data_IF_140889341301
#
_entry.id   IF_140889341301
#
_cell.length_a   1.000
_cell.length_b   1.000
_cell.length_c   1.000
_cell.angle_alpha   90.00
_cell.angle_beta   90.00
_cell.angle_gamma   90.00
#
_symmetry.space_group_name_H-M   'P 1'
#
loop_
_entity.id
_entity.type
_entity.pdbx_description
1 polymer ?
#
# COMPACT_ATOMS: atom_id res chain seq x y z
N UNK A 1 19.74 -0.24 33.10
CA UNK A 1 21.14 0.50 33.45
C UNK A 1 21.47 1.08 31.78
N UNK A 2 20.59 2.39 31.60
CA UNK A 2 20.28 2.85 30.35
C UNK A 2 21.13 4.31 30.43
N UNK A 3 22.70 4.46 30.20
CA UNK A 3 23.38 5.19 30.27
C UNK A 3 24.27 5.63 29.43
N UNK A 4 23.29 6.39 28.23
CA UNK A 4 23.97 6.94 27.04
C UNK A 4 23.42 8.01 26.74
N UNK A 5 22.93 8.89 27.48
CA UNK A 5 22.02 10.42 27.22
C UNK A 5 23.26 11.57 28.02
N UNK A 6 23.72 11.08 29.19
CA UNK A 6 24.30 12.00 29.96
C UNK A 6 25.15 13.64 29.42
N UNK A 7 25.88 12.93 27.98
CA UNK A 7 26.91 13.90 27.23
C UNK A 7 26.42 14.79 26.90
N UNK A 8 25.05 15.07 26.42
CA UNK A 8 24.35 16.15 25.68
C UNK A 8 23.78 17.23 27.47
N UNK A 9 23.47 16.78 28.58
CA UNK A 9 22.67 17.74 29.74
C UNK A 9 24.05 18.10 30.57
N UNK A 10 25.19 17.24 30.65
CA UNK A 10 26.23 17.83 31.53
C UNK A 10 26.84 19.07 31.74
N UNK A 11 26.85 19.54 30.52
CA UNK A 11 27.06 20.91 30.55
C UNK A 11 25.67 22.15 30.75
N UNK A 12 24.80 21.50 31.40
CA UNK A 12 23.86 22.87 31.82
C UNK A 12 23.84 22.70 33.48
N UNK A 13 23.94 24.19 34.37
CA UNK A 13 24.01 23.99 35.16
C UNK A 13 22.71 23.88 35.60
N UNK A 14 22.31 22.94 37.20
CA UNK A 14 20.83 22.53 37.20
C UNK A 14 19.95 21.28 36.99
N UNK A 15 21.06 20.54 36.19
CA UNK A 15 20.37 19.32 35.70
C UNK A 15 20.41 18.56 36.85
N UNK A 16 19.10 18.23 36.67
CA UNK A 16 18.45 17.09 38.24
C UNK A 16 18.93 15.58 38.00
N UNK A 17 19.76 15.14 38.57
CA UNK A 17 20.17 13.70 38.84
C UNK A 17 19.44 12.50 39.78
N UNK A 18 18.45 13.19 39.85
CA UNK A 18 17.29 12.08 40.15
C UNK A 18 17.30 11.22 39.39
N UNK A 19 16.05 9.82 40.21
CA UNK A 19 15.68 8.92 38.98
C UNK A 19 14.92 9.45 38.42
N UNK A 20 14.58 9.28 37.12
CA UNK A 20 14.21 9.81 36.05
C UNK A 20 12.60 9.33 36.06
N UNK A 21 12.02 8.02 37.13
CA UNK A 21 10.80 7.75 37.42
C UNK A 21 10.83 7.18 39.02
N UNK A 22 9.49 8.26 38.82
CA UNK A 22 8.83 7.88 40.18
C UNK A 22 7.96 6.90 40.59
N UNK A 23 7.71 5.63 40.26
CA UNK A 23 6.54 4.82 39.84
C UNK A 23 6.31 4.13 41.16
N UNK A 24 4.85 3.86 41.64
CA UNK A 24 4.51 3.10 42.97
C UNK A 24 4.93 1.54 42.81
N UNK A 25 5.64 0.74 43.49
CA UNK A 25 5.97 -0.58 43.24
C UNK A 25 4.78 -1.26 42.68
N UNK A 26 4.95 -1.99 41.63
CA UNK A 26 4.17 -2.58 40.83
C UNK A 26 3.46 -3.83 41.64
N UNK A 27 2.07 -3.99 42.10
CA UNK A 27 1.54 -4.22 42.53
C UNK A 27 1.73 -5.85 42.34
N UNK A 28 1.60 -6.70 42.42
CA UNK A 28 1.52 -8.07 41.54
C UNK A 28 0.13 -8.02 41.02
N UNK A 29 -0.34 -8.38 39.84
CA UNK A 29 -1.57 -8.28 39.43
C UNK A 29 -1.91 -9.57 39.51
N UNK A 30 -1.07 -10.27 39.39
CA UNK A 30 -1.83 -12.27 39.89
C UNK A 30 -1.88 -11.80 41.70
N UNK A 31 -1.32 -11.40 42.24
CA UNK A 31 -2.27 -11.73 43.50
C UNK A 31 -3.21 -10.59 43.78
N UNK A 32 -4.23 -11.17 43.56
CA UNK A 32 -5.28 -11.38 42.96
C UNK A 32 -6.33 -10.91 44.97
N UNK A 33 -6.54 -9.77 45.47
CA UNK A 33 -6.67 -9.56 46.48
C UNK A 33 -8.44 -8.82 46.62
N UNK A 34 -9.64 -9.45 45.28
CA UNK A 34 -10.80 -9.19 44.46
C UNK A 34 -11.19 -11.48 44.61
N UNK A 35 -12.37 -11.32 45.34
CA UNK A 35 -13.16 -12.64 45.71
C UNK A 35 -13.46 -12.87 44.27
N UNK A 36 -13.19 -14.04 43.56
CA UNK A 36 -13.64 -14.57 42.68
C UNK A 36 -15.54 -14.15 42.57
N UNK A 37 -15.69 -13.56 41.39
CA UNK A 37 -16.96 -13.63 41.14
C UNK A 37 -17.15 -13.02 39.54
N UNK A 38 -17.71 -13.91 38.59
CA UNK A 38 -17.88 -13.46 37.37
C UNK A 38 -17.01 -12.50 36.38
N UNK A 39 -15.63 -12.71 35.75
CA UNK A 39 -15.17 -12.47 34.56
C UNK A 39 -16.09 -13.80 33.65
N UNK A 40 -17.29 -12.83 33.30
CA UNK A 40 -17.91 -13.19 32.08
C UNK A 40 -16.70 -13.02 31.12
N UNK A 41 -16.54 -14.05 30.36
CA UNK A 41 -15.94 -13.97 29.46
C UNK A 41 -16.83 -13.57 28.01
N UNK A 42 -16.58 -12.73 27.09
CA UNK A 42 -17.43 -12.23 26.14
C UNK A 42 -17.28 -13.03 24.78
N UNK A 43 -17.10 -14.23 25.17
CA UNK A 43 -17.57 -15.10 24.44
C UNK A 43 -17.53 -16.94 24.60
N UNK A 44 -18.54 -16.76 25.33
CA UNK A 44 -19.07 -18.22 25.22
C UNK A 44 -19.90 -18.23 24.42
N UNK A 45 -19.88 -19.47 23.46
CA UNK A 45 -20.72 -20.04 22.21
C UNK A 45 -21.54 -20.62 23.50
N UNK A 46 -22.79 -20.37 23.90
CA UNK A 46 -23.73 -20.79 24.68
C UNK A 46 -24.27 -22.47 24.40
N UNK A 47 -23.39 -23.27 24.68
CA UNK A 47 -23.61 -25.07 25.11
C UNK A 47 -25.34 -24.84 24.43
N UNK A 48 -25.40 -25.41 23.46
CA UNK A 48 -26.61 -25.70 22.75
C UNK A 48 -27.84 -26.44 23.71
N UNK A 49 -28.35 -25.56 24.36
CA UNK A 49 -29.35 -26.43 25.02
C UNK A 49 -30.35 -25.25 25.49
N UNK A 50 -30.84 -24.52 24.64
CA UNK A 50 -31.82 -23.41 25.05
C UNK A 50 -32.71 -22.92 23.63
N UNK A 51 -33.42 -24.31 22.97
CA UNK A 51 -33.79 -24.74 21.64
C UNK A 51 -35.55 -23.45 21.92
N UNK A 52 -35.89 -23.55 23.36
CA UNK A 52 -37.22 -23.35 24.06
C UNK A 52 -37.39 -21.88 24.17
N UNK A 53 -36.25 -21.16 24.80
CA UNK A 53 -36.46 -19.74 25.04
C UNK A 53 -36.54 -19.01 24.23
N UNK A 54 -36.25 -18.54 23.31
CA UNK A 54 -36.33 -17.34 22.23
C UNK A 54 -37.19 -17.61 20.88
N UNK A 55 -37.94 -16.97 20.85
CA UNK A 55 -38.53 -17.37 19.24
C UNK A 55 -37.81 -17.07 18.45
N UNK A 56 -36.27 -17.43 18.54
CA UNK A 56 -35.64 -16.34 17.51
C UNK A 56 -34.46 -17.98 17.00
N UNK A 57 -35.10 -18.61 15.29
CA UNK A 57 -34.14 -19.24 14.89
C UNK A 57 -32.77 -18.93 14.99
N UNK A 58 -31.59 -19.22 15.62
CA UNK A 58 -30.57 -19.04 15.12
C UNK A 58 -29.93 -19.74 14.36
N UNK A 59 -29.88 -20.14 13.13
CA UNK A 59 -29.63 -21.04 12.34
C UNK A 59 -28.15 -20.62 11.79
N UNK A 60 -27.28 -21.36 11.73
CA UNK A 60 -25.74 -20.93 11.65
C UNK A 60 -25.92 -21.14 10.29
N UNK A 61 -25.35 -19.93 9.12
CA UNK A 61 -25.18 -20.34 8.39
C UNK A 61 -23.93 -21.10 7.43
N UNK A 62 -24.24 -22.15 6.86
CA UNK A 62 -22.92 -22.66 6.08
C UNK A 62 -23.04 -22.15 4.81
N UNK A 63 -21.84 -21.41 4.77
CA UNK A 63 -21.44 -20.58 3.38
C UNK A 63 -21.23 -21.39 2.63
N UNK A 64 -20.78 -22.93 2.66
CA UNK A 64 -20.27 -23.88 1.38
C UNK A 64 -21.12 -24.54 1.07
N UNK A 65 -22.47 -24.98 1.96
CA UNK A 65 -23.61 -25.30 1.43
C UNK A 65 -24.85 -24.31 0.42
N UNK A 66 -24.92 -23.01 1.04
CA UNK A 66 -25.01 -22.25 0.38
C UNK A 66 -24.73 -21.60 -0.88
N UNK A 67 -23.51 -21.66 -1.10
CA UNK A 67 -22.75 -21.50 -2.14
C UNK A 67 -22.87 -22.67 -3.40
N UNK A 68 -22.67 -23.86 -2.94
CA UNK A 68 -23.27 -24.94 -4.04
C UNK A 68 -25.12 -25.08 -4.13
N UNK A 69 -25.61 -24.32 -3.64
CA UNK A 69 -26.80 -24.45 -3.77
C UNK A 69 -27.32 -22.86 -4.88
N UNK A 70 -26.39 -22.05 -4.93
CA UNK A 70 -26.87 -20.68 -5.40
C UNK A 70 -25.81 -20.60 -6.86
N UNK A 71 -24.72 -21.77 -6.58
CA UNK A 71 -23.97 -21.61 -8.17
C UNK A 71 -24.32 -21.69 -9.23
N UNK A 72 -25.57 -22.58 -9.19
CA UNK A 72 -25.98 -22.88 -10.96
C UNK A 72 -27.07 -21.70 -11.06
N UNK A 73 -27.86 -21.11 -10.04
CA UNK A 73 -28.27 -19.60 -10.30
C UNK A 73 -27.64 -18.65 -10.99
N UNK A 74 -27.83 -18.05 -12.47
CA UNK A 74 -27.04 -17.35 -12.98
C UNK A 74 -28.27 -16.21 -13.38
N UNK A 75 -28.07 -14.96 -12.51
CA UNK A 75 -28.77 -13.55 -12.49
C UNK A 75 -28.81 -12.83 -13.94
N UNK A 76 -29.60 -12.27 -14.65
CA UNK A 76 -29.18 -11.33 -15.79
C UNK A 76 -29.60 -10.02 -15.06
N UNK A 77 -28.58 -8.83 -14.53
CA UNK A 77 -28.53 -7.96 -14.34
C UNK A 77 -29.26 -6.52 -15.41
N UNK A 78 -29.17 -6.75 -16.76
CA UNK A 78 -29.14 -6.16 -17.94
C UNK A 78 -30.32 -5.74 -17.77
N UNK A 79 -31.15 -4.29 -18.16
CA UNK A 79 -32.17 -4.30 -17.98
C UNK A 79 -33.52 -3.51 -16.91
N UNK A 80 -32.76 -3.42 -15.60
CA UNK A 80 -33.50 -3.23 -14.67
C UNK A 80 -33.55 -1.74 -14.19
N UNK A 81 -34.82 -1.23 -14.28
CA UNK A 81 -34.83 -0.16 -13.98
C UNK A 81 -35.26 0.35 -12.96
N UNK A 82 -34.88 0.88 -11.69
CA UNK A 82 -35.32 0.95 -10.33
C UNK A 82 -35.40 2.93 -10.26
N UNK A 83 -35.43 3.52 -11.24
CA UNK A 83 -35.93 4.68 -11.28
C UNK A 83 -37.59 4.87 -11.31
N UNK A 84 -37.77 5.63 -10.17
CA UNK A 84 -39.48 5.52 -9.95
C UNK A 84 -40.36 5.64 -10.93
N UNK A 85 -40.45 5.55 -12.88
CA UNK A 85 -40.73 6.17 -13.58
C UNK A 85 -41.79 5.26 -13.95
N UNK A 86 -42.95 5.58 -13.56
CA UNK A 86 -44.30 5.45 -13.52
C UNK A 86 -44.71 4.45 -15.08
N UNK A 87 -44.53 5.18 -15.75
CA UNK A 87 -44.86 4.80 -17.20
C UNK A 87 -44.61 3.27 -17.85
N UNK A 88 -43.45 2.76 -17.00
CA UNK A 88 -43.02 1.32 -17.66
C UNK A 88 -43.54 0.19 -16.53
N UNK A 89 -43.61 -0.62 -17.19
CA UNK A 89 -44.00 -1.95 -16.52
C UNK A 89 -43.14 -2.30 -15.55
N UNK A 90 -43.07 -2.28 -14.49
CA UNK A 90 -42.29 -3.03 -13.26
C UNK A 90 -41.18 -3.60 -13.58
N UNK A 91 -39.76 -3.77 -14.37
CA UNK A 91 -38.95 -4.83 -14.67
C UNK A 91 -37.97 -5.35 -13.36
N UNK A 92 -38.61 -6.30 -12.37
CA UNK A 92 -37.84 -6.91 -11.73
C UNK A 92 -36.74 -8.14 -12.18
N UNK A 93 -35.77 -8.12 -11.28
CA UNK A 93 -34.63 -9.58 -11.61
C UNK A 93 -35.61 -10.50 -11.87
N UNK A 94 -34.93 -11.08 -13.21
CA UNK A 94 -35.80 -12.49 -13.78
C UNK A 94 -34.33 -13.46 -14.25
N UNK A 95 -34.24 -14.36 -13.10
CA UNK A 95 -33.46 -15.51 -13.84
C UNK A 95 -33.85 -16.18 -15.22
N UNK A 96 -32.97 -16.55 -16.26
CA UNK A 96 -32.52 -16.72 -17.20
C UNK A 96 -31.65 -17.34 -18.12
N UNK A 97 -32.31 -18.99 -18.80
CA UNK A 97 -31.35 -19.62 -19.16
C UNK A 97 -31.43 -19.38 -21.05
N UNK A 98 -30.68 -18.52 -21.44
CA UNK A 98 -30.28 -18.17 -22.54
C UNK A 98 -31.02 -18.53 -24.47
N UNK A 99 -31.36 -17.49 -24.92
CA UNK A 99 -30.71 -17.23 -26.43
C UNK A 99 -30.99 -15.94 -27.41
N UNK A 100 -30.43 -15.69 -28.60
CA UNK A 100 -29.77 -14.65 -28.88
C UNK A 100 -30.55 -14.07 -29.96
N UNK A 101 -30.22 -12.40 -30.35
CA UNK A 101 -30.42 -12.22 -31.88
C UNK A 101 -31.56 -11.17 -32.21
N UNK A 102 -31.26 -9.85 -32.80
CA UNK A 102 -30.17 -8.88 -33.86
C UNK A 102 -30.47 -8.06 -34.53
N UNK A 103 -29.93 -6.69 -34.65
CA UNK A 103 -30.41 -5.99 -35.92
C UNK A 103 -30.53 -4.62 -35.88
N UNK A 104 -30.24 -3.48 -36.88
CA UNK A 104 -28.97 -3.04 -37.67
C UNK A 104 -29.71 -1.21 -38.14
N UNK A 105 -28.91 -0.97 -39.43
CA UNK A 105 -29.45 -0.33 -39.95
C UNK A 105 -29.12 2.00 -39.88
N UNK A 106 -28.63 2.97 -40.87
CA UNK A 106 -27.71 3.59 -41.83
C UNK A 106 -28.32 4.61 -42.27
N UNK A 107 -27.50 5.53 -42.83
CA UNK A 107 -28.05 6.74 -43.62
C UNK A 107 -26.87 7.64 -43.54
N UNK A 108 -27.08 7.95 -44.97
CA UNK A 108 -26.24 9.25 -45.43
C UNK A 108 -26.54 10.54 -46.03
N UNK A 109 -25.81 11.44 -46.44
CA UNK A 109 -25.94 12.33 -47.48
C UNK A 109 -26.18 13.88 -47.00
N UNK A 110 -25.63 15.16 -47.68
CA UNK A 110 -24.84 15.45 -49.24
C UNK A 110 -24.61 16.57 -48.80
N UNK A 111 -23.49 17.50 -49.58
CA UNK A 111 -22.70 18.34 -50.30
C UNK A 111 -23.33 19.15 -51.36
N UNK A 112 -23.50 20.58 -50.84
CA UNK A 112 -23.17 21.51 -52.00
C UNK A 112 -22.76 22.80 -51.90
N UNK A 113 -21.74 23.00 -53.46
CA UNK A 113 -20.63 24.21 -53.25
C UNK A 113 -21.07 25.83 -53.62
N UNK A 114 -20.51 26.71 -53.29
CA UNK A 114 -20.58 28.32 -54.09
C UNK A 114 -19.29 28.67 -54.05
N UNK A 115 -19.43 28.96 -55.70
CA UNK A 115 -18.53 29.47 -56.30
C UNK A 115 -18.78 31.51 -56.27
N UNK A 116 -17.82 32.06 -56.14
CA UNK A 116 -17.67 33.86 -56.71
C UNK A 116 -16.92 34.36 -55.55
N UNK A 117 -16.62 33.27 -54.05
CA UNK A 117 -16.36 34.40 -53.62
C UNK A 117 -15.03 33.93 -53.20
N UNK A 118 -14.42 33.46 -55.05
CA UNK A 118 -13.03 32.55 -55.14
C UNK A 118 -11.74 33.82 -55.12
N UNK A 119 -12.01 34.99 -55.80
CA UNK A 119 -11.12 36.27 -56.27
C UNK A 119 -10.56 36.61 -54.31
N UNK A 120 -12.19 36.82 -53.67
CA UNK A 120 -11.20 37.43 -52.07
C UNK A 120 -10.80 36.23 -51.58
N UNK A 121 -11.31 35.12 -51.76
CA UNK A 121 -10.51 33.34 -51.03
C UNK A 121 -9.01 33.65 -51.26
N UNK A 122 -8.60 33.99 -52.76
CA UNK A 122 -7.27 33.73 -53.11
C UNK A 122 -6.93 34.79 -52.14
N UNK A 123 -7.02 36.38 -52.31
CA UNK A 123 -5.83 37.17 -51.49
C UNK A 123 -6.26 36.73 -49.68
N UNK A 124 -7.00 36.39 -49.16
CA UNK A 124 -7.36 36.28 -48.19
C UNK A 124 -6.62 34.61 -47.74
N UNK A 125 -6.45 33.70 -48.75
CA UNK A 125 -5.68 33.14 -48.47
C UNK A 125 -3.96 33.19 -49.13
N UNK A 126 -3.82 34.13 -49.85
CA UNK A 126 -2.23 34.95 -49.90
C UNK A 126 -2.28 35.00 -48.04
N UNK A 127 -2.95 35.83 -47.57
CA UNK A 127 -2.36 36.63 -46.32
C UNK A 127 -2.57 35.45 -45.10
N UNK A 128 -3.73 34.72 -45.17
CA UNK A 128 -3.54 33.49 -44.65
C UNK A 128 -2.44 32.82 -44.43
N UNK A 129 -1.56 32.63 -45.60
CA UNK A 129 -0.61 31.90 -46.03
C UNK A 129 0.56 32.15 -45.66
N UNK A 130 0.92 33.74 -45.00
CA UNK A 130 1.70 34.34 -44.45
C UNK A 130 1.60 33.93 -43.22
N UNK A 131 0.78 34.45 -42.37
CA UNK A 131 0.12 34.19 -41.25
C UNK A 131 0.54 32.78 -40.71
N UNK A 132 0.10 31.56 -41.50
CA UNK A 132 0.73 30.60 -41.69
C UNK A 132 1.63 30.12 -41.47
N UNK A 133 2.91 30.59 -42.45
CA UNK A 133 4.23 30.81 -42.27
C UNK A 133 5.00 31.58 -41.27
N UNK A 134 4.62 32.58 -40.81
CA UNK A 134 5.20 32.64 -39.48
C UNK A 134 4.95 31.87 -38.21
N UNK A 135 3.68 31.99 -38.61
CA UNK A 135 3.35 30.24 -37.29
C UNK A 135 3.91 29.01 -37.08
N UNK A 136 4.12 28.37 -38.30
CA UNK A 136 4.62 27.35 -38.27
C UNK A 136 6.50 27.64 -38.41
N UNK A 137 7.00 28.99 -39.08
CA UNK A 137 8.47 29.16 -38.11
C UNK A 137 8.70 29.26 -37.04
N UNK A 138 7.32 30.12 -36.27
CA UNK A 138 7.71 30.23 -35.02
C UNK A 138 7.87 28.54 -34.34
N UNK A 139 6.19 27.66 -35.00
CA UNK A 139 6.39 26.56 -34.11
C UNK A 139 7.99 25.24 -34.78
N UNK A 140 8.16 25.83 -35.73
CA UNK A 140 9.59 24.66 -36.27
C UNK A 140 10.97 25.14 -35.68
N UNK A 141 11.10 26.71 -35.17
CA UNK A 141 12.28 27.03 -34.38
C UNK A 141 11.78 26.68 -32.71
N UNK A 142 10.45 26.05 -32.52
CA UNK A 142 10.32 25.74 -31.40
C UNK A 142 10.75 24.87 -30.53
N UNK A 143 11.79 24.43 -30.15
CA UNK A 143 12.50 23.17 -29.71
C UNK A 143 11.41 22.35 -28.37
N UNK A 144 10.73 21.56 -29.03
CA UNK A 144 9.93 20.36 -27.83
C UNK A 144 10.52 20.09 -26.77
N UNK A 145 9.69 20.43 -25.57
CA UNK A 145 10.45 19.51 -24.30
C UNK A 145 10.72 18.39 -24.07
N UNK A 146 11.87 18.01 -24.57
CA UNK A 146 12.41 16.61 -24.80
C UNK A 146 12.53 15.58 -23.07
N UNK A 147 12.35 14.15 -23.23
CA UNK A 147 12.27 13.44 -22.02
C UNK A 147 13.87 13.83 -21.29
N UNK A 148 13.57 13.72 -20.09
CA UNK A 148 14.85 14.84 -19.44
C UNK A 148 16.04 13.15 -19.43
N UNK A 149 17.45 13.51 -19.28
CA UNK A 149 18.11 12.50 -19.30
C UNK A 149 18.34 11.76 -18.01
N UNK A 150 17.93 12.48 -17.06
CA UNK A 150 17.92 11.38 -15.40
C UNK A 150 16.83 11.31 -15.44
N UNK A 151 15.26 11.22 -15.60
CA UNK A 151 14.64 10.32 -15.07
C UNK A 151 14.85 9.19 -16.39
N UNK A 152 15.09 9.34 -17.81
CA UNK A 152 15.17 8.42 -19.14
C UNK A 152 16.09 7.52 -18.16
N UNK A 153 17.36 8.01 -17.18
CA UNK A 153 18.01 6.86 -16.96
C UNK A 153 17.69 6.24 -15.20
N UNK A 154 16.65 6.84 -14.94
CA UNK A 154 16.28 6.36 -13.40
C UNK A 154 15.35 5.12 -14.09
N UNK A 155 14.44 5.47 -15.69
CA UNK A 155 13.15 4.52 -16.20
C UNK A 155 14.86 3.22 -16.77
N UNK A 156 16.01 3.96 -17.06
CA UNK A 156 16.93 2.62 -18.10
C UNK A 156 17.70 1.37 -16.66
N UNK A 157 17.12 2.26 -15.61
CA UNK A 157 18.21 1.38 -14.01
C UNK A 157 16.66 0.92 -13.10
N UNK A 158 15.51 1.17 -13.70
CA UNK A 158 14.78 0.46 -12.85
C UNK A 158 14.59 -1.29 -13.50
N UNK A 159 14.50 -1.81 -12.40
CA UNK A 159 14.61 -3.53 -12.40
C UNK A 159 13.01 -3.65 -13.21
N UNK A 160 12.83 -4.77 -14.83
CA UNK A 160 11.77 -4.69 -15.83
C UNK A 160 10.99 -4.87 -15.00
N UNK A 161 9.94 -3.60 -15.09
CA UNK A 161 8.65 -4.18 -14.42
C UNK A 161 8.14 -5.43 -14.12
N UNK A 162 7.50 -5.73 -13.28
CA UNK A 162 6.93 -7.47 -13.42
C UNK A 162 5.97 -7.49 -14.19
N UNK A 163 6.21 -8.88 -15.04
CA UNK A 163 5.41 -8.71 -16.71
C UNK A 163 5.89 -8.63 -17.55
N UNK A 164 7.11 -8.10 -17.99
CA UNK A 164 7.90 -7.99 -19.18
C UNK A 164 7.65 -9.58 -19.91
N UNK A 165 7.02 -10.19 -21.13
CA UNK A 165 6.71 -11.33 -21.13
C UNK A 165 8.07 -12.56 -20.75
N UNK A 166 9.00 -12.62 -20.65
CA UNK A 166 10.07 -13.10 -20.14
C UNK A 166 10.09 -13.37 -18.99
N UNK A 167 9.51 -12.77 -17.71
CA UNK A 167 9.25 -12.58 -16.40
C UNK A 167 7.89 -13.42 -16.40
N UNK A 168 6.69 -13.06 -16.83
CA UNK A 168 5.56 -13.49 -16.61
C UNK A 168 5.45 -15.15 -16.07
N UNK A 169 6.39 -15.84 -16.91
CA UNK A 169 6.25 -17.36 -16.17
C UNK A 169 7.18 -17.55 -15.36
N UNK A 170 8.28 -16.60 -14.80
CA UNK A 170 8.93 -16.67 -13.82
C UNK A 170 8.36 -15.78 -12.47
N UNK A 171 7.66 -15.10 -12.58
CA UNK A 171 6.49 -14.27 -11.43
C UNK A 171 5.53 -15.49 -11.26
N UNK A 172 5.00 -16.07 -12.51
CA UNK A 172 3.77 -17.13 -12.51
C UNK A 172 4.48 -18.36 -11.32
N UNK A 173 5.73 -18.88 -11.79
CA UNK A 173 6.44 -19.76 -10.67
C UNK A 173 6.69 -19.21 -9.36
N UNK A 174 6.97 -18.04 -9.26
CA UNK A 174 6.97 -17.60 -7.80
C UNK A 174 5.89 -17.13 -7.03
N UNK A 175 5.03 -16.78 -7.36
CA UNK A 175 3.36 -16.61 -7.57
C UNK A 175 2.70 -18.04 -6.96
N UNK A 176 3.06 -19.04 -7.70
CA UNK A 176 2.64 -20.77 -7.26
C UNK A 176 3.71 -20.80 -6.19
N UNK A 177 5.07 -20.39 -6.12
CA UNK A 177 5.95 -20.84 -4.86
C UNK A 177 5.27 -20.95 -3.78
N UNK A 178 4.99 -18.79 -4.06
CA UNK A 178 4.37 -18.30 -2.68
C UNK A 178 3.22 -18.84 -2.30
N UNK A 179 2.18 -19.29 -3.35
CA UNK A 179 0.95 -20.05 -2.88
C UNK A 179 1.21 -21.02 -2.52
N UNK A 180 2.11 -22.37 -2.75
CA UNK A 180 2.49 -23.02 -1.78
C UNK A 180 2.67 -23.36 -0.81
N UNK A 181 4.01 -21.87 -0.49
CA UNK A 181 4.26 -22.07 0.74
C UNK A 181 3.10 -21.51 1.26
N UNK A 182 1.94 -20.37 1.27
CA UNK A 182 0.86 -19.60 2.42
C UNK A 182 0.12 -21.04 2.46
N UNK A 183 0.04 -21.78 1.43
CA UNK A 183 -0.92 -23.49 1.34
C UNK A 183 -0.54 -24.28 2.52
N UNK A 184 1.34 -24.32 2.81
CA UNK A 184 1.73 -24.91 3.73
C UNK A 184 1.71 -24.50 5.45
N UNK A 185 1.98 -23.04 4.97
CA UNK A 185 1.68 -22.42 6.46
C UNK A 185 0.36 -22.33 6.87
N UNK A 186 -0.60 -22.40 6.47
CA UNK A 186 -1.98 -22.07 6.34
C UNK A 186 -1.80 -23.53 6.79
N UNK A 187 -1.53 -25.06 6.36
CA UNK A 187 -1.34 -25.80 7.29
C UNK A 187 -0.73 -26.20 8.66
N UNK A 188 0.17 -25.56 8.50
CA UNK A 188 0.72 -25.45 9.65
C UNK A 188 0.07 -24.70 11.25
N UNK A 189 -0.37 -23.71 10.83
CA UNK A 189 -1.54 -22.83 11.21
C UNK A 189 -2.57 -23.50 11.89
N UNK A 190 -3.05 -24.55 11.02
CA UNK A 190 -3.85 -25.17 11.25
C UNK A 190 -3.86 -26.21 12.31
N UNK A 191 -2.43 -27.08 11.88
CA UNK A 191 -2.08 -28.16 13.04
C UNK A 191 -1.40 -27.44 14.58
N UNK A 192 -1.14 -26.12 14.20
CA UNK A 192 -0.82 -25.75 15.51
C UNK A 192 -2.00 -24.99 16.46
N UNK A 193 -3.13 -25.00 15.71
CA UNK A 193 -4.10 -24.28 16.30
C UNK A 193 -4.17 -22.64 16.25
N UNK A 194 -2.76 -22.19 15.50
CA UNK A 194 -2.59 -20.70 15.60
C UNK A 194 -3.64 -19.87 14.54
N UNK A 195 -5.20 -19.49 15.11
CA UNK A 195 -5.89 -18.37 14.46
C UNK A 195 -5.67 -17.22 14.97
N UNK A 196 -6.29 -16.27 14.08
CA UNK A 196 -5.72 -14.84 14.21
C UNK A 196 -6.06 -14.25 15.76
N UNK A 197 -6.60 -14.81 16.79
CA UNK A 197 -6.63 -14.64 17.61
C UNK A 197 -5.34 -14.89 19.08
N UNK A 198 -5.15 -16.40 18.26
CA UNK A 198 -4.10 -16.86 19.38
C UNK A 198 -2.21 -16.68 18.76
N UNK A 199 -2.66 -15.67 17.32
CA UNK A 199 -0.93 -15.45 17.62
C UNK A 199 -0.43 -14.85 17.96
N UNK A 200 0.94 -15.16 18.56
CA UNK A 200 1.71 -14.75 19.52
C UNK A 200 1.89 -13.36 19.70
N UNK A 201 2.06 -12.74 18.74
CA UNK A 201 2.10 -10.83 18.74
C UNK A 201 1.03 -10.61 18.66
N UNK A 202 -0.15 -10.80 18.78
CA UNK A 202 -1.87 -10.17 18.74
C UNK A 202 -2.30 -10.86 19.48
N UNK A 203 -2.68 -12.02 20.18
CA UNK A 203 -3.22 -12.03 21.19
C UNK A 203 -3.27 -11.73 22.44
N UNK A 204 -3.93 -11.83 23.35
CA UNK A 204 -4.06 -11.20 24.74
C UNK A 204 -4.14 -12.51 25.42
N UNK A 205 -4.15 -13.87 24.90
CA UNK A 205 -3.72 -15.02 25.28
C UNK A 205 -2.40 -15.59 24.12
N UNK A 206 -1.65 -15.75 24.14
CA UNK A 206 -0.39 -15.99 23.37
C UNK A 206 -0.22 -17.65 23.70
N UNK A 207 -0.34 -18.35 22.86
CA UNK A 207 -0.39 -19.81 23.54
C UNK A 207 1.17 -20.53 23.78
N UNK A 208 1.08 -21.37 24.71
CA UNK A 208 2.44 -21.39 25.38
C UNK A 208 3.40 -22.32 24.57
N UNK A 209 4.70 -21.63 24.53
CA UNK A 209 5.57 -22.74 23.98
C UNK A 209 5.09 -24.09 23.53
N UNK A 210 4.72 -24.60 22.66
CA UNK A 210 4.60 -26.01 22.12
C UNK A 210 5.56 -26.89 23.09
N UNK A 211 6.79 -26.48 22.30
CA UNK A 211 8.03 -27.56 22.61
C UNK A 211 8.01 -27.66 24.46
N UNK A 212 8.18 -26.67 25.38
CA UNK A 212 7.78 -26.52 26.83
C UNK A 212 7.04 -27.60 27.19
N UNK A 213 5.93 -27.12 26.31
CA UNK A 213 4.70 -28.30 27.12
C UNK A 213 5.15 -29.54 27.00
N UNK A 214 5.37 -29.87 25.59
CA UNK A 214 5.83 -31.32 25.15
C UNK A 214 6.89 -31.52 26.05
N UNK A 215 7.67 -31.14 26.44
CA UNK A 215 9.26 -31.69 27.07
C UNK A 215 8.78 -31.37 28.96
N UNK A 216 7.26 -30.89 29.25
CA UNK A 216 6.76 -30.93 30.74
C UNK A 216 6.28 -32.13 30.54
N UNK A 217 5.57 -32.73 29.67
CA UNK A 217 4.13 -33.60 29.13
C UNK A 217 5.12 -34.85 29.16
N UNK A 218 6.49 -34.73 28.25
CA UNK A 218 7.72 -36.03 27.98
C UNK A 218 7.83 -36.01 29.51
N UNK A 219 8.89 -35.11 30.25
CA UNK A 219 8.91 -35.60 31.78
C UNK A 219 8.25 -35.80 32.66
N UNK A 220 6.79 -35.32 32.60
CA UNK A 220 5.69 -35.80 33.43
C UNK A 220 5.42 -37.52 32.82
N UNK A 221 5.22 -37.77 31.93
CA UNK A 221 5.23 -39.24 31.44
C UNK A 221 6.57 -40.30 31.56
N UNK A 222 7.66 -39.67 31.28
CA UNK A 222 8.98 -40.40 32.13
C UNK A 222 8.98 -40.76 33.46
N UNK A 223 8.10 -39.44 34.57
CA UNK A 223 8.32 -39.71 35.64
C UNK A 223 7.16 -40.73 35.94
N UNK A 224 5.99 -40.23 35.72
CA UNK A 224 5.25 -41.76 35.67
C UNK A 224 5.44 -43.02 35.51
N UNK A 225 6.34 -43.67 34.33
CA UNK A 225 6.68 -44.36 33.57
C UNK A 225 8.09 -45.16 34.95
N UNK A 226 8.68 -44.07 35.56
CA UNK A 226 9.56 -44.44 36.68
C UNK A 226 8.97 -44.82 37.60
N UNK A 227 8.22 -43.84 37.94
CA UNK A 227 7.42 -44.15 39.47
C UNK A 227 6.66 -45.84 39.29
N UNK A 228 6.26 -46.18 37.82
CA UNK A 228 5.51 -47.22 38.04
C UNK A 228 6.41 -48.41 38.33
N UNK A 229 8.04 -48.13 37.85
CA UNK A 229 8.92 -49.50 38.42
C UNK A 229 9.80 -49.19 39.51
N UNK A 230 9.22 -48.20 40.27
CA UNK A 230 9.74 -48.24 41.76
C UNK A 230 11.45 -47.50 41.44
N UNK A 231 11.46 -46.87 40.41
CA UNK A 231 12.96 -46.66 40.74
C UNK A 231 13.40 -45.21 41.41
N UNK A 232 11.96 -44.50 41.16
CA UNK A 232 12.00 -43.28 41.68
C UNK A 232 12.67 -43.38 43.42
N UNK A 233 12.45 -44.45 44.03
CA UNK A 233 12.23 -44.30 45.29
C UNK A 233 14.18 -45.18 45.70
N UNK A 234 14.28 -45.47 44.49
CA UNK A 234 15.76 -46.36 44.98
C UNK A 234 16.94 -44.90 44.22
N UNK A 235 16.69 -44.13 43.12
CA UNK A 235 17.25 -43.00 42.54
C UNK A 235 16.96 -41.78 43.81
N UNK A 236 15.85 -41.63 44.78
CA UNK A 236 15.75 -40.25 45.53
C UNK A 236 16.68 -40.78 46.48
N UNK A 237 16.68 -41.96 47.26
CA UNK A 237 17.48 -42.74 48.55
C UNK A 237 18.94 -42.48 47.73
N UNK A 238 19.49 -42.80 46.60
CA UNK A 238 20.88 -42.39 46.13
C UNK A 238 20.72 -40.82 46.38
N UNK A 239 20.06 -39.97 45.50
CA UNK A 239 20.35 -38.31 45.63
C UNK A 239 20.41 -38.01 47.01
N UNK A 240 19.66 -38.44 48.04
CA UNK A 240 19.79 -38.35 49.38
C UNK A 240 21.14 -38.53 50.15
N UNK A 241 21.82 -39.48 49.45
CA UNK A 241 22.98 -39.28 49.93
C UNK A 241 24.13 -38.73 49.24
N UNK A 242 23.59 -38.48 47.99
CA UNK A 242 24.76 -37.94 47.04
C UNK A 242 24.68 -36.24 47.79
N UNK A 243 23.57 -35.88 48.36
CA UNK A 243 23.26 -34.44 49.10
C UNK A 243 23.75 -34.46 50.23
N UNK A 244 23.81 -35.58 50.84
CA UNK A 244 24.64 -35.48 52.00
C UNK A 244 26.18 -36.02 51.91
N UNK A 245 26.47 -36.73 51.23
CA UNK A 245 28.28 -36.34 50.50
C UNK A 245 28.52 -35.28 50.06
N UNK A 246 27.88 -34.38 49.52
CA UNK A 246 27.61 -33.14 49.04
C UNK A 246 28.17 -31.94 49.61
N UNK A 247 27.47 -32.34 50.93
CA UNK A 247 27.30 -31.21 52.24
C UNK A 247 28.61 -31.70 52.69
N UNK A 248 29.10 -32.89 53.41
CA UNK A 248 30.27 -33.12 53.59
C UNK A 248 31.18 -32.45 53.12
N UNK A 249 31.23 -32.40 51.96
CA UNK A 249 32.62 -32.60 50.97
C UNK A 249 32.38 -30.67 50.86
N UNK A 250 31.35 -30.00 50.54
CA UNK A 250 31.15 -28.62 51.36
C UNK A 250 31.96 -27.90 52.48
N UNK A 251 31.61 -28.95 53.42
CA UNK A 251 31.94 -28.70 55.10
C UNK A 251 33.91 -29.11 54.69
N UNK A 252 34.10 -29.77 54.53
CA UNK A 252 35.51 -29.70 54.08
C UNK A 252 35.79 -29.21 52.69
N UNK A 253 35.63 -28.33 51.82
CA UNK A 253 36.15 -27.16 51.26
C UNK A 253 35.95 -26.40 51.96
N UNK A 254 34.85 -25.99 52.66
CA UNK A 254 35.13 -24.58 53.72
C UNK A 254 36.02 -24.54 54.69
N UNK A 255 36.22 -25.93 55.42
CA UNK A 255 37.42 -25.58 56.00
C UNK A 255 38.46 -25.49 55.38
N UNK A 256 38.90 -25.97 54.30
CA UNK A 256 39.94 -26.31 53.46
C UNK A 256 40.64 -24.70 52.77
N UNK A 257 38.76 -23.74 52.72
CA UNK A 257 39.12 -22.47 52.31
C UNK A 257 39.98 -21.29 53.03
N UNK A 258 40.16 -21.98 54.33
CA UNK A 258 39.98 -20.61 55.56
C UNK A 258 41.84 -20.19 55.57
N UNK A 259 42.30 -20.52 54.20
CA UNK A 259 43.87 -20.59 53.87
C UNK A 259 43.96 -19.97 52.57
N UNK A 260 43.22 -20.30 51.96
CA UNK A 260 42.85 -19.62 49.91
C UNK A 260 42.22 -18.36 50.60
N UNK A 261 43.02 -17.13 49.51
CA UNK A 261 42.55 -15.81 49.12
C UNK A 261 41.48 -15.85 48.46
N UNK A 262 40.43 -15.40 49.26
CA UNK A 262 39.25 -15.35 48.92
C UNK A 262 39.02 -14.07 47.28
N UNK A 263 37.91 -15.12 46.49
CA UNK A 263 37.83 -14.13 45.06
C UNK A 263 37.35 -12.53 45.51
N UNK A 264 37.86 -11.40 44.83
CA UNK A 264 37.73 -10.01 45.12
C UNK A 264 35.90 -9.80 45.08
N UNK A 265 35.40 -9.67 45.81
CA UNK A 265 33.76 -9.57 45.47
C UNK A 265 33.63 -8.33 44.97
N UNK A 266 34.12 -7.54 44.09
CA UNK A 266 33.77 -6.55 43.09
C UNK A 266 33.77 -7.07 41.79
N UNK A 267 34.82 -8.61 41.53
CA UNK A 267 34.66 -9.19 40.50
C UNK A 267 33.81 -10.22 40.83
N UNK A 268 33.04 -10.54 41.66
CA UNK A 268 32.18 -11.43 41.54
C UNK A 268 30.91 -11.07 41.63
N UNK A 269 30.85 -9.77 42.16
CA UNK A 269 29.78 -8.51 41.97
C UNK A 269 29.40 -8.03 40.24
N UNK A 270 30.17 -8.04 39.50
CA UNK A 270 31.11 -7.93 38.38
C UNK A 270 30.24 -8.72 37.47
N UNK A 271 30.65 -10.20 37.53
CA UNK A 271 30.53 -11.01 37.04
C UNK A 271 29.04 -11.58 37.43
N UNK A 272 28.29 -11.55 38.58
CA UNK A 272 26.86 -11.54 38.66
C UNK A 272 25.93 -10.49 37.88
N UNK A 273 26.28 -9.03 37.98
CA UNK A 273 25.87 -8.46 37.02
C UNK A 273 25.66 -9.14 35.42
N UNK A 274 26.88 -9.50 34.98
CA UNK A 274 27.23 -10.04 33.68
C UNK A 274 26.28 -11.15 33.53
N UNK A 275 26.07 -12.17 34.36
CA UNK A 275 25.48 -13.04 34.48
C UNK A 275 23.61 -12.69 34.73
N UNK A 276 23.41 -11.53 35.27
CA UNK A 276 22.38 -11.44 34.87
C UNK A 276 21.45 -10.41 33.71
N UNK A 277 22.83 -10.13 32.73
CA UNK A 277 22.80 -9.80 31.33
C UNK A 277 22.50 -10.74 30.22
N UNK A 278 23.09 -11.63 30.48
CA UNK A 278 23.23 -13.02 29.68
C UNK A 278 21.65 -13.70 29.22
N UNK A 279 20.93 -13.88 29.96
CA UNK A 279 19.06 -13.84 29.64
C UNK A 279 18.87 -13.03 29.15
N UNK A 280 19.07 -11.38 28.93
CA UNK A 280 18.75 -10.54 28.14
C UNK A 280 19.07 -10.87 26.74
N UNK A 281 19.94 -11.24 26.68
CA UNK A 281 21.28 -11.48 25.33
C UNK A 281 20.88 -13.04 24.65
N UNK A 282 20.53 -13.64 25.78
CA UNK A 282 20.04 -14.97 24.84
C UNK A 282 18.62 -14.85 24.33
N UNK A 283 17.91 -13.71 24.96
CA UNK A 283 16.63 -13.87 24.28
C UNK A 283 16.29 -12.94 22.91
N UNK A 284 17.29 -12.06 22.96
CA UNK A 284 17.65 -10.82 21.59
C UNK A 284 18.72 -11.92 20.13
N UNK A 285 19.56 -12.63 21.01
CA UNK A 285 20.16 -13.42 19.77
C UNK A 285 19.35 -14.31 18.54
N UNK A 286 18.09 -14.57 19.02
CA UNK A 286 17.46 -15.38 18.26
C UNK A 286 17.08 -14.80 17.40
N UNK A 287 16.24 -13.42 17.42
CA UNK A 287 15.43 -12.48 16.56
C UNK A 287 16.41 -11.54 15.72
N UNK A 288 17.71 -11.25 16.11
CA UNK A 288 18.98 -10.65 15.71
C UNK A 288 18.61 -11.15 14.25
N UNK A 289 19.15 -12.19 13.70
CA UNK A 289 19.05 -12.93 12.23
C UNK A 289 17.55 -12.31 11.11
N UNK A 290 16.15 -12.41 12.25
CA UNK A 290 15.02 -12.41 11.50
C UNK A 290 15.57 -10.30 11.10
N UNK A 291 15.41 -9.65 12.55
CA UNK A 291 15.80 -7.90 12.38
C UNK A 291 16.74 -7.79 11.10
N UNK A 292 17.72 -8.52 11.12
CA UNK A 292 18.80 -8.13 9.84
C UNK A 292 18.09 -8.21 8.39
N UNK A 293 17.44 -9.73 7.92
CA UNK A 293 17.00 -9.73 7.16
C UNK A 293 15.72 -8.44 6.87
N UNK A 294 14.83 -8.12 7.83
CA UNK A 294 14.03 -7.38 7.81
C UNK A 294 14.94 -6.16 7.30
N UNK A 295 15.44 -5.76 7.65
CA UNK A 295 16.60 -4.12 7.35
C UNK A 295 17.08 -4.52 6.71
N UNK A 296 17.77 -5.67 5.90
CA UNK A 296 17.52 -6.06 4.35
C UNK A 296 16.81 -5.56 3.68
N UNK A 297 15.82 -6.16 3.34
CA UNK A 297 14.85 -5.90 2.85
C UNK A 297 13.82 -4.55 2.53
N UNK A 298 13.83 -4.32 4.01
CA UNK A 298 13.78 -2.28 4.44
C UNK A 298 14.56 -1.69 3.41
N UNK A 299 15.76 -1.92 3.41
CA UNK A 299 17.09 -1.39 2.94
C UNK A 299 16.60 -1.14 1.52
N UNK A 300 16.24 -2.62 1.07
CA UNK A 300 16.27 -2.22 -0.63
C UNK A 300 14.94 -1.37 -0.81
N UNK A 301 13.50 -1.18 -0.42
CA UNK A 301 13.04 -0.33 0.02
C UNK A 301 13.23 0.79 0.12
N UNK A 302 14.16 1.39 0.75
CA UNK A 302 14.47 2.57 1.44
C UNK A 302 15.43 3.09 0.40
N UNK A 303 16.64 2.65 -0.93
CA UNK A 303 17.14 2.67 -1.77
C UNK A 303 16.16 2.89 -3.13
N UNK A 304 15.08 2.43 -2.91
CA UNK A 304 13.85 2.55 -4.26
C UNK A 304 13.17 3.83 -3.98
N UNK A 305 12.57 3.99 -2.75
CA UNK A 305 12.09 5.08 -2.03
C UNK A 305 13.16 6.35 -2.45
N UNK A 306 14.09 6.36 -2.04
CA UNK A 306 15.13 7.70 -2.20
C UNK A 306 15.22 8.04 -3.96
N UNK A 307 15.63 6.69 -4.86
CA UNK A 307 15.34 7.17 -6.36
C UNK A 307 14.32 7.45 -6.94
N UNK A 308 13.10 7.16 -5.82
CA UNK A 308 11.53 7.99 -6.18
C UNK A 308 11.35 9.24 -5.62
N UNK A 309 12.25 9.75 -5.00
CA UNK A 309 12.31 11.02 -4.40
C UNK A 309 13.08 11.97 -5.24
N UNK A 310 14.25 11.24 -5.99
CA UNK A 310 15.29 11.68 -6.76
C UNK A 310 14.17 12.44 -7.95
N UNK A 311 13.97 11.79 -8.46
CA UNK A 311 13.10 11.22 -10.25
C UNK A 311 11.80 12.09 -9.51
N UNK A 312 11.07 12.54 -8.50
CA UNK A 312 9.80 13.10 -8.07
C UNK A 312 10.70 15.02 -8.15
N UNK A 313 11.98 15.00 -7.32
CA UNK A 313 12.23 16.32 -7.53
C UNK A 313 12.58 16.92 -8.73
N UNK A 314 13.12 15.89 -9.64
CA UNK A 314 13.34 16.73 -11.03
C UNK A 314 12.01 16.64 -11.58
N UNK A 315 10.94 15.82 -11.51
CA UNK A 315 9.64 16.19 -12.09
C UNK A 315 9.33 17.31 -11.61
N UNK A 316 9.05 17.65 -10.24
CA UNK A 316 8.70 18.86 -9.97
C UNK A 316 9.59 20.29 -10.18
N UNK A 317 10.67 19.78 -10.83
CA UNK A 317 11.06 20.86 -11.15
C UNK A 317 11.16 20.94 -12.55
N UNK A 318 11.03 20.02 -13.38
CA UNK A 318 10.57 19.96 -15.10
C UNK A 318 8.57 20.62 -14.85
N UNK A 319 7.81 20.12 -13.98
CA UNK A 319 6.89 20.93 -14.01
C UNK A 319 6.95 22.37 -13.94
N UNK A 320 7.78 22.91 -12.95
CA UNK A 320 8.05 24.33 -13.16
C UNK A 320 8.34 25.28 -14.16
N UNK A 321 9.68 24.48 -15.40
CA UNK A 321 10.00 25.16 -16.02
C UNK A 321 8.62 24.71 -17.19
N UNK A 322 7.75 23.70 -17.19
CA UNK A 322 6.41 23.67 -17.66
C UNK A 322 5.73 24.85 -18.12
N UNK A 323 5.46 25.13 -16.70
CA UNK A 323 4.78 26.11 -16.47
C UNK A 323 4.51 27.55 -16.79
N UNK A 324 6.40 27.81 -17.00
CA UNK A 324 7.03 29.00 -17.13
C UNK A 324 6.68 29.33 -18.97
N UNK A 325 6.77 27.80 -19.41
CA UNK A 325 7.56 27.85 -20.70
C UNK A 325 5.69 27.84 -21.63
N UNK A 326 4.06 27.39 -20.56
CA UNK A 326 3.15 27.94 -21.17
C UNK A 326 2.68 29.02 -21.07
N UNK A 327 3.12 29.70 -19.66
CA UNK A 327 2.58 31.22 -19.54
C UNK A 327 3.63 31.83 -20.70
N UNK A 328 4.45 31.99 -21.26
CA UNK A 328 5.14 32.24 -22.21
C UNK A 328 4.32 31.97 -23.70
N UNK A 329 4.18 30.52 -23.95
CA UNK A 329 2.84 30.46 -24.65
C UNK A 329 1.73 31.19 -24.78
N UNK A 330 1.49 31.13 -23.85
CA UNK A 330 -0.11 32.06 -23.52
C UNK A 330 0.37 33.63 -23.92
N UNK A 331 1.68 34.52 -23.28
CA UNK A 331 1.48 35.19 -23.89
C UNK A 331 1.96 35.84 -25.37
N UNK A 332 2.50 34.71 -25.92
CA UNK A 332 2.69 35.26 -27.33
C UNK A 332 1.50 34.52 -28.37
N UNK A 333 0.85 33.62 -27.55
CA UNK A 333 -0.60 33.58 -27.97
C UNK A 333 -1.41 34.98 -28.30
N UNK A 334 -1.11 35.59 -26.73
CA UNK A 334 -1.89 37.25 -26.62
C UNK A 334 -1.45 37.78 -27.83
N UNK A 335 -0.27 37.87 -27.83
CA UNK A 335 -0.07 38.54 -29.05
C UNK A 335 -0.29 38.65 -30.79
N UNK A 336 -0.25 37.55 -30.73
CA UNK A 336 -0.60 36.67 -32.18
C UNK A 336 -2.46 37.19 -31.94
N UNK A 337 -3.55 36.94 -31.18
CA UNK A 337 -4.50 37.29 -31.14
C UNK A 337 -4.94 39.17 -31.43
N UNK A 338 -4.09 39.93 -30.72
CA UNK A 338 -3.97 41.07 -30.66
C UNK A 338 -3.50 41.12 -32.62
N UNK A 339 -2.54 40.97 -32.93
CA UNK A 339 -1.83 41.26 -34.30
C UNK A 339 -3.30 40.46 -35.43
N UNK A 340 -4.03 39.23 -34.73
CA UNK A 340 -4.99 39.18 -35.81
C UNK A 340 -6.07 39.91 -35.89
N UNK A 341 -6.48 40.71 -34.28
CA UNK A 341 -7.55 41.52 -34.41
C UNK A 341 -6.70 42.79 -35.26
N UNK A 342 -5.72 43.56 -35.16
CA UNK A 342 -5.49 44.62 -35.80
C UNK A 342 -5.87 44.13 -37.42
N UNK A 343 -5.00 42.71 -37.48
CA UNK A 343 -4.92 42.29 -39.37
C UNK A 343 -6.53 42.37 -39.50
N UNK A 344 -7.54 41.78 -38.56
CA UNK A 344 -9.44 41.87 -39.01
C UNK A 344 -9.67 43.32 -39.03
N UNK A 345 -9.38 44.21 -38.29
CA UNK A 345 -9.50 45.41 -38.30
C UNK A 345 -9.07 46.42 -39.62
N UNK A 346 -7.75 46.01 -40.04
CA UNK A 346 -7.32 46.51 -41.45
C UNK A 346 -7.76 45.80 -42.49
N UNK A 347 -8.68 44.56 -42.27
CA UNK A 347 -9.15 43.87 -43.55
C UNK A 347 -10.79 44.20 -43.45
N UNK A 348 -11.25 44.84 -42.54
CA UNK A 348 -12.96 45.49 -42.68
C UNK A 348 -13.13 46.74 -42.98
N UNK A 349 -11.99 47.59 -42.78
CA UNK A 349 -11.58 49.35 -43.50
C UNK A 349 -11.12 48.80 -44.91
N UNK A 350 -10.54 48.17 -45.21
CA UNK A 350 -10.08 47.55 -46.72
C UNK A 350 -11.88 47.08 -47.75
N UNK A 351 -12.21 46.43 -46.62
CA UNK A 351 -13.50 45.90 -47.54
C UNK A 351 -14.16 46.86 -47.53
N UNK A 352 -14.54 47.77 -46.75
CA UNK A 352 -15.44 49.19 -46.76
C UNK A 352 -14.48 49.81 -48.05
N UNK A 353 -13.49 50.57 -48.15
CA UNK A 353 -12.70 51.11 -49.52
C UNK A 353 -13.15 50.33 -50.41
N UNK A 354 -12.95 48.94 -50.82
CA UNK A 354 -13.08 48.58 -52.17
C UNK A 354 -14.82 48.47 -51.98
N UNK A 355 -15.49 47.79 -51.22
CA UNK A 355 -17.26 48.13 -51.32
C UNK A 355 -17.45 49.97 -51.60
N UNK A 356 -16.86 51.05 -51.06
CA UNK A 356 -17.07 51.97 -51.93
C UNK A 356 -16.59 52.29 -53.16
N UNK A 357 -15.64 51.62 -53.48
CA UNK A 357 -15.33 51.32 -54.82
C UNK A 357 -16.03 51.09 -56.01
N UNK A 358 -16.37 49.45 -55.39
CA UNK A 358 -17.61 48.81 -56.27
C UNK A 358 -18.47 49.70 -56.59
N UNK A 359 -19.19 50.38 -55.44
CA UNK A 359 -20.61 51.44 -55.43
C UNK A 359 -20.33 52.65 -56.43
N UNK A 360 -19.54 52.89 -56.33
CA UNK A 360 -18.89 53.94 -57.18
C UNK A 360 -18.81 53.59 -58.34
N UNK A 361 -18.43 52.63 -58.78
CA UNK A 361 -18.49 51.63 -60.35
C UNK A 361 -19.60 51.64 -60.69
N UNK A 362 -20.72 50.76 -59.64
CA UNK A 362 -22.10 50.76 -59.77
C UNK A 362 -22.69 51.56 -60.28
N UNK A 363 -22.45 52.79 -59.41
CA UNK A 363 -23.00 54.09 -59.92
C UNK A 363 -22.44 54.54 -61.20
N UNK A 364 -21.41 54.44 -61.65
CA UNK A 364 -20.86 55.10 -63.13
C UNK A 364 -21.28 54.31 -64.23
N UNK A 365 -21.55 52.62 -63.75
CA UNK A 365 -22.27 51.86 -64.28
C UNK A 365 -23.93 52.17 -65.38
N UNK A 366 -24.44 52.91 -63.58
CA UNK A 366 -25.65 53.08 -63.98
C UNK A 366 -26.43 54.07 -64.46
N UNK A 367 -24.77 55.12 -64.67
CA UNK A 367 -24.89 56.26 -65.11
C UNK A 367 -24.68 56.59 -66.46
N UNK A 368 -23.84 55.38 -66.82
CA UNK A 368 -23.82 55.04 -69.15
C UNK A 368 -25.30 54.77 -69.16
N UNK A 369 -25.98 55.59 -69.79
CA UNK A 369 -27.43 55.48 -70.22
C UNK A 369 -27.17 54.40 -71.09
N UNK A 370 -28.19 53.23 -70.92
CA UNK A 370 -28.30 51.98 -72.15
C UNK A 370 -27.96 52.18 -73.48
N UNK A 371 -27.05 51.59 -73.93
CA UNK A 371 -26.99 51.08 -75.12
C UNK A 371 -28.08 50.48 -75.68
N UNK A 372 -28.96 50.84 -76.00
CA UNK A 372 -29.95 50.47 -77.14
C UNK A 372 -29.08 50.66 -78.74
N UNK A 373 -29.82 49.71 -79.43
CA UNK A 373 -29.14 49.95 -80.89
C UNK A 373 -28.02 48.98 -80.89
N UNK A 374 -27.81 47.56 -81.75
CA UNK A 374 -28.61 47.50 -82.47
C UNK A 374 -28.28 45.78 -82.94
N UNK A 375 -29.78 45.28 -83.70
CA UNK A 375 -29.45 44.01 -84.84
C UNK A 375 -28.90 42.93 -84.46
#
# INVERSE_FOLDING_TARGET
MAEASKVKYESLPGIDTAPDVYETPDLAEDVSTIQASTAVSDSDPASDSDEDVSGIRNQRLQTDQARSRFQPSRVDAHGVDFSDNISAQRRSYRTSTRARRRGDTLGDDSDEEAESFERKLMRLREELRELEGETIDKFNAYKPFGPSKSIARAIEKQPPLPGSQVQRGQLEYVLEQAKEFDERLAKLEASLGLNGNTMPDIGENAPFPVFTTLERIEQTVGLVADASQGSLEAAGAQIKKMIADAEQLRDYRSEASQDGESPNPEQEAKINALYGTLPSIDKLSPILPMMLERLRTLRLVHTSAWAADDVLTELEKRQGQQEEEIKKWEQSLQEVEEDVKKCEAALQTNMHTVGDWVRKIEERVAKLPGGEATS
#
